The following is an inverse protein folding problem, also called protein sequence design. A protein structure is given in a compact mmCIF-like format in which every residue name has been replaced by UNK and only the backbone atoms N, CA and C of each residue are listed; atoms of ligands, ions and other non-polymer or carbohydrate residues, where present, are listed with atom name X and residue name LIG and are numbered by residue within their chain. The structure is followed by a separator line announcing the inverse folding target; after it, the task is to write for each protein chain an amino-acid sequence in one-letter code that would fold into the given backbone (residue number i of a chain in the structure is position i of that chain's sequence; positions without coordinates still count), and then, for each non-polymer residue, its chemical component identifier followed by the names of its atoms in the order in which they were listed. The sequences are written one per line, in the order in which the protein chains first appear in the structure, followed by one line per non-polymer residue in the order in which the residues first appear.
data_IF_941798720114
#
_entry.id   IF_941798720114
#
_cell.length_a   1.000
_cell.length_b   1.000
_cell.length_c   1.000
_cell.angle_alpha   90.00
_cell.angle_beta   90.00
_cell.angle_gamma   90.00
#
_symmetry.space_group_name_H-M   'P 1'
#
loop_
_entity.id
_entity.type
_entity.pdbx_description
1 polymer ?
#
# COMPACT_ATOMS: atom_id res chain seq x y z
N UNK A 1 -1.58 -5.36 -16.78
CA UNK A 1 -0.98 -3.78 -16.11
C UNK A 1 -0.98 -4.54 -14.64
N UNK A 2 0.08 -4.61 -13.86
CA UNK A 2 0.36 -5.22 -12.10
C UNK A 2 -0.34 -4.37 -11.22
N UNK A 3 -1.30 -4.55 -11.11
CA UNK A 3 -1.92 -3.79 -10.49
C UNK A 3 -2.78 -4.18 -8.80
N UNK A 4 -2.36 -3.91 -7.81
CA UNK A 4 -3.17 -4.42 -6.28
C UNK A 4 -3.77 -3.79 -5.62
N UNK A 5 -4.82 -4.34 -5.23
CA UNK A 5 -5.56 -4.34 -4.01
C UNK A 5 -5.46 -4.38 -2.75
N UNK A 6 -5.65 -3.73 -1.30
CA UNK A 6 -5.86 -4.13 -0.06
C UNK A 6 -7.39 -3.50 0.57
N UNK A 7 -7.98 -4.36 1.30
CA UNK A 7 -8.40 -3.70 2.10
C UNK A 7 -8.19 -3.78 3.42
N UNK A 8 -7.95 -2.75 3.95
CA UNK A 8 -7.20 -1.94 5.05
C UNK A 8 -7.99 -1.40 5.87
N UNK A 9 -9.41 -0.68 5.55
CA UNK A 9 -10.45 0.15 6.35
C UNK A 9 -10.27 1.59 6.09
N UNK A 10 -10.74 2.17 6.44
CA UNK A 10 -11.21 3.15 5.63
C UNK A 10 -9.73 4.44 6.27
N UNK A 11 -9.92 4.57 7.42
CA UNK A 11 -8.86 5.28 8.28
C UNK A 11 -7.62 4.82 7.86
N UNK A 12 -6.64 3.41 7.42
CA UNK A 12 -5.54 2.99 6.97
C UNK A 12 -5.36 3.47 5.37
N UNK A 13 -6.64 3.37 4.80
CA UNK A 13 -6.61 4.12 3.40
C UNK A 13 -5.88 5.36 3.23
N UNK A 14 -6.90 6.42 3.64
CA UNK A 14 -6.49 7.50 4.29
C UNK A 14 -5.16 7.54 4.74
N UNK A 15 -4.27 7.21 5.89
CA UNK A 15 -3.16 7.07 6.26
C UNK A 15 -2.10 6.58 4.85
N UNK A 16 -2.23 5.76 4.41
CA UNK A 16 -1.27 4.79 2.95
C UNK A 16 -1.12 5.84 1.95
N UNK A 17 -2.62 6.66 1.69
CA UNK A 17 -2.57 7.74 0.02
C UNK A 17 -1.95 8.55 0.48
N UNK A 18 -2.49 9.03 2.34
CA UNK A 18 -1.82 10.56 2.00
C UNK A 18 -0.84 11.03 3.35
N UNK A 19 -0.53 10.29 3.96
CA UNK A 19 0.39 10.31 5.48
C UNK A 19 1.60 9.50 5.48
N UNK A 20 1.75 8.05 4.83
CA UNK A 20 2.70 7.79 4.52
C UNK A 20 4.23 8.28 3.79
N UNK A 21 5.07 7.38 3.59
CA UNK A 21 6.48 7.78 3.36
C UNK A 21 6.56 8.69 1.87
N UNK A 22 5.34 7.57 0.88
CA UNK A 22 5.45 7.84 -0.60
C UNK A 22 4.78 9.39 -0.73
N UNK A 23 3.61 9.45 0.32
CA UNK A 23 2.63 10.30 0.32
C UNK A 23 3.56 11.74 -0.95
N UNK A 24 4.94 12.19 -0.04
CA UNK A 24 5.48 13.39 -1.06
C UNK A 24 5.90 12.97 -2.38
N UNK A 25 5.93 11.76 -2.86
CA UNK A 25 6.51 11.31 -4.01
C UNK A 25 5.26 11.78 -5.33
N UNK A 26 5.57 12.41 -6.78
CA UNK A 26 5.09 11.92 -7.68
C UNK A 26 3.49 11.01 -7.69
N UNK A 27 2.20 11.55 -8.10
CA UNK A 27 1.27 10.73 -7.81
C UNK A 27 0.91 9.16 -8.81
N UNK A 28 1.92 9.16 -10.15
CA UNK A 28 2.29 7.83 -10.18
C UNK A 28 3.03 6.62 -9.31
N UNK A 29 3.96 6.90 -8.38
CA UNK A 29 4.35 6.72 -7.50
C UNK A 29 3.74 6.63 -5.51
N UNK A 30 2.51 6.78 -5.85
CA UNK A 30 2.03 6.94 -4.33
C UNK A 30 0.65 5.97 -4.50
N UNK A 31 0.65 5.09 -3.51
CA UNK A 31 -0.65 4.07 -2.97
C UNK A 31 -2.21 5.57 -3.54
N UNK A 32 -3.32 5.09 -4.14
CA UNK A 32 -4.45 5.46 -4.15
C UNK A 32 -5.43 4.64 -3.32
N UNK A 33 -6.10 5.63 -2.63
CA UNK A 33 -7.07 5.29 -1.97
C UNK A 33 -8.52 5.22 -2.76
N UNK A 34 -9.19 4.40 -3.06
CA UNK A 34 -10.07 4.21 -3.48
C UNK A 34 -11.81 4.32 -3.33
N UNK A 35 -11.30 4.45 -1.85
CA UNK A 35 -12.75 4.55 -0.86
C UNK A 35 -13.32 3.18 -0.26
N UNK A 36 -13.71 3.12 0.79
CA UNK A 36 -14.95 2.19 1.18
C UNK A 36 -13.68 1.14 1.69
N UNK A 37 -12.42 2.03 2.16
CA UNK A 37 -11.26 0.79 2.77
C UNK A 37 -10.58 0.60 2.17
N UNK A 38 -10.31 0.75 0.94
CA UNK A 38 -9.10 0.03 -0.13
C UNK A 38 -8.42 1.03 -0.55
N UNK A 39 -7.25 0.81 -0.75
CA UNK A 39 -6.19 0.93 -1.11
C UNK A 39 -5.63 0.62 -2.02
N UNK A 40 -4.78 1.26 -3.73
CA UNK A 40 -4.58 0.90 -4.88
C UNK A 40 -3.39 1.27 -4.61
N UNK A 41 -2.55 -0.12 -5.03
CA UNK A 41 -1.14 0.19 -5.89
C UNK A 41 -0.89 -0.37 -7.46
N UNK A 42 -0.31 0.90 -8.00
CA UNK A 42 0.72 0.22 -9.20
C UNK A 42 1.39 -0.46 -9.20
N UNK A 43 2.50 -1.23 -9.97
CA UNK A 43 3.67 -1.30 -10.03
C UNK A 43 4.60 -0.26 -9.44
N UNK A 44 4.34 0.74 -9.63
CA UNK A 44 5.24 1.94 -9.38
C UNK A 44 5.27 2.11 -8.06
N UNK A 45 3.87 2.04 -7.70
CA UNK A 45 3.11 2.64 -6.33
C UNK A 45 4.02 1.43 -5.50
N UNK A 46 3.61 0.42 -5.65
CA UNK A 46 4.22 -0.93 -4.95
C UNK A 46 5.69 -0.90 -4.41
N UNK A 47 6.46 -0.37 -5.73
CA UNK A 47 8.07 -0.80 -5.71
C UNK A 47 8.37 0.56 -4.80
N UNK A 48 7.78 1.72 -4.85
CA UNK A 48 8.44 2.76 -4.10
C UNK A 48 8.08 2.51 -2.41
N UNK A 49 6.64 1.90 -2.27
CA UNK A 49 6.39 1.51 -0.43
C UNK A 49 7.16 0.23 -0.52
N UNK A 50 7.67 -0.93 -1.11
CA UNK A 50 8.67 -1.71 -0.48
C UNK A 50 10.29 -0.97 -0.29
N UNK A 51 10.60 0.12 -1.09
CA UNK A 51 12.15 0.36 -0.84
C UNK A 51 11.28 1.67 0.51
N UNK A 52 10.49 2.47 0.31
CA UNK A 52 10.85 3.53 1.06
C UNK A 52 9.77 3.15 2.95
N UNK A 53 9.02 2.16 3.20
CA UNK A 53 8.33 2.15 4.27
C UNK A 53 8.42 0.87 5.36
N UNK A 54 9.94 0.30 4.44
CA UNK A 54 10.52 -1.10 5.22
C UNK A 54 10.13 -1.06 6.56
N UNK A 55 10.16 0.01 7.63
CA UNK A 55 10.36 -0.42 9.01
C UNK A 55 9.15 0.19 9.66
N UNK A 56 7.72 0.81 8.58
CA UNK A 56 7.07 2.32 9.01
C UNK A 56 5.55 1.67 8.28
N UNK A 57 4.19 2.27 8.59
CA UNK A 57 3.15 2.26 7.89
C UNK A 57 3.20 2.31 5.81
N UNK A 58 2.82 1.16 5.63
CA UNK A 58 2.76 0.83 4.11
C UNK A 58 4.27 -0.16 3.91
N UNK A 59 4.35 -0.72 4.74
CA UNK A 59 5.65 -1.36 4.27
C UNK A 59 5.01 -3.00 3.73
N UNK A 60 5.72 -2.79 2.78
CA UNK A 60 5.52 -4.51 1.64
C UNK A 60 6.04 -5.24 1.77
N UNK A 61 5.49 -6.68 2.27
CA UNK A 61 6.52 -7.88 2.51
C UNK A 61 6.00 -8.82 1.01
N UNK A 62 6.56 -9.97 0.82
CA UNK A 62 5.94 -11.34 0.28
C UNK A 62 6.77 -12.49 1.23
N UNK A 63 5.74 -13.12 1.00
CA UNK A 63 6.13 -14.62 1.67
C UNK A 63 5.54 -15.49 0.52
N UNK A 64 5.52 -16.81 0.59
CA UNK A 64 5.24 -17.82 0.43
C UNK A 64 3.73 -17.84 -0.09
N UNK A 65 2.46 -17.13 0.77
CA UNK A 65 1.34 -16.69 0.38
C UNK A 65 0.81 -15.34 -0.45
N UNK A 66 1.41 -14.80 -0.52
CA UNK A 66 2.04 -13.56 -1.93
C UNK A 66 2.05 -12.26 -0.92
N UNK A 67 1.37 -11.16 -1.35
CA UNK A 67 2.08 -9.85 -1.22
C UNK A 67 0.91 -9.28 0.26
N UNK A 68 1.49 -8.38 1.13
CA UNK A 68 0.84 -7.61 2.16
C UNK A 68 1.29 -6.69 2.43
N UNK A 69 0.81 -5.69 2.58
CA UNK A 69 1.00 -4.15 3.48
C UNK A 69 0.50 -4.30 4.69
N UNK A 70 1.30 -3.70 5.38
CA UNK A 70 1.86 -3.34 7.23
C UNK A 70 1.30 -1.86 7.39
N UNK A 71 0.08 -2.06 8.28
CA UNK A 71 -0.03 -0.73 9.28
C UNK A 71 -0.43 -0.93 10.43
N UNK A 72 0.94 -0.44 11.35
CA UNK A 72 1.22 -0.95 12.70
C UNK A 72 1.58 -2.30 12.95
N UNK A 73 0.39 -3.06 13.35
CA UNK A 73 1.11 -4.62 13.92
C UNK A 73 0.03 -5.31 12.77
N UNK A 74 -0.84 -4.46 12.32
CA UNK A 74 -1.73 -5.52 11.68
C UNK A 74 -1.06 -5.48 10.22
N UNK A 75 -1.35 -6.75 9.53
CA UNK A 75 -0.86 -6.96 7.47
C UNK A 75 -2.10 -7.24 7.11
N UNK A 76 -2.36 -7.02 5.63
CA UNK A 76 -3.52 -7.04 4.57
C UNK A 76 -3.07 -7.21 3.26
N UNK A 77 -3.38 -8.45 2.73
CA UNK A 77 -3.22 -9.18 1.50
C UNK A 77 -3.83 -7.89 0.63
N UNK A 78 -2.66 -8.26 -0.38
CA UNK A 78 -2.62 -7.64 -1.54
C UNK A 78 -3.10 -8.03 -3.20
N UNK A 79 -4.20 -8.49 -3.55
CA UNK A 79 -4.71 -9.04 -4.37
C UNK A 79 -4.38 -8.28 -6.12
N UNK A 80 -3.85 -9.48 -6.80
CA UNK A 80 -3.77 -8.70 -8.04
C UNK A 80 -5.14 -8.17 -8.93
N UNK A 81 -5.16 -7.08 -9.93
CA UNK A 81 -6.56 -7.44 -10.44
C UNK A 81 -6.22 -6.76 -11.98
#
# INVERSE_FOLDING_TARGET
MDEWIAEVGPENAELLATRSRTAVLASEYRPKDLGDGRIHYSKRALGAARELSEEEDGAITEDGEGLRVWVGEDAFDLDEV
#
